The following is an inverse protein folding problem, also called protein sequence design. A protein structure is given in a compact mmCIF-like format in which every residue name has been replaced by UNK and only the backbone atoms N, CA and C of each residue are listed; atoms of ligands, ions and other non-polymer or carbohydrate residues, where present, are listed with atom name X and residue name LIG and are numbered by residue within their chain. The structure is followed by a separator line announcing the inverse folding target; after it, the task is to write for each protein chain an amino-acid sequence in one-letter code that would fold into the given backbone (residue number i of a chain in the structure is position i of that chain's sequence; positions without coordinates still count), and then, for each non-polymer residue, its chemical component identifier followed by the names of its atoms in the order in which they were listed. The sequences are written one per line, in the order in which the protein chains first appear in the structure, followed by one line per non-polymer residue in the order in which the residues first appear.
data_IF_550369026014
#
_entry.id   IF_550369026014
#
_cell.length_a   1.000
_cell.length_b   1.000
_cell.length_c   1.000
_cell.angle_alpha   90.00
_cell.angle_beta   90.00
_cell.angle_gamma   90.00
#
_symmetry.space_group_name_H-M   'P 1'
#
loop_
_entity.id
_entity.type
_entity.pdbx_description
1 polymer ?
#
# COMPACT_ATOMS: atom_id res chain seq x y z
N UNK A 1 -2.30 15.06 7.58
CA UNK A 1 -2.30 15.20 6.57
C UNK A 1 -1.19 14.17 5.69
N UNK A 2 -1.38 12.96 5.44
CA UNK A 2 -0.30 11.96 5.39
C UNK A 2 0.29 11.99 4.08
N UNK A 3 0.60 12.11 3.19
CA UNK A 3 0.67 11.70 1.99
C UNK A 3 -0.22 11.05 1.03
N UNK A 4 -1.03 11.95 0.06
CA UNK A 4 -1.91 11.16 -1.20
C UNK A 4 -1.03 10.59 -2.18
N UNK A 5 -1.15 9.52 -2.24
CA UNK A 5 -0.91 8.86 -3.41
C UNK A 5 -1.89 8.71 -4.87
N UNK A 6 -2.09 9.80 -5.13
CA UNK A 6 -3.15 9.80 -6.20
C UNK A 6 -3.00 9.53 -7.71
N UNK A 7 -2.55 8.09 -7.59
CA UNK A 7 -2.49 7.36 -8.99
C UNK A 7 -4.01 7.19 -9.16
N UNK A 8 -4.76 7.66 -10.43
CA UNK A 8 -5.39 6.92 -10.97
C UNK A 8 -5.79 5.48 -10.94
N UNK A 9 -7.04 4.62 -10.29
CA UNK A 9 -7.59 3.75 -9.78
C UNK A 9 -7.28 2.91 -11.22
N UNK A 10 -7.48 3.13 -12.58
CA UNK A 10 -7.32 2.51 -13.66
C UNK A 10 -5.70 2.42 -14.18
N UNK A 11 -4.66 3.62 -13.73
CA UNK A 11 -3.70 3.23 -13.57
C UNK A 11 -2.78 2.01 -12.48
N UNK A 12 -3.18 2.16 -11.93
CA UNK A 12 -2.83 0.96 -10.66
C UNK A 12 -3.11 -0.57 -11.29
N UNK A 13 -4.25 -0.36 -11.76
CA UNK A 13 -4.71 -1.91 -12.56
C UNK A 13 -3.68 -1.88 -14.05
N UNK A 14 -3.51 -1.38 -14.54
CA UNK A 14 -2.98 -1.74 -15.74
C UNK A 14 -2.17 -1.45 -15.67
N UNK A 15 -0.87 -0.81 -14.49
CA UNK A 15 0.29 -1.47 -14.17
C UNK A 15 0.65 -3.14 -13.74
N UNK A 16 -0.72 -3.68 -12.87
CA UNK A 16 -0.45 -4.44 -12.21
C UNK A 16 -0.90 -5.45 -13.53
N UNK A 17 -1.43 -5.41 -14.42
CA UNK A 17 -1.35 -6.32 -15.84
C UNK A 17 -0.42 -6.06 -16.79
N UNK A 18 0.40 -4.99 -16.72
CA UNK A 18 0.91 -5.08 -17.73
C UNK A 18 2.98 -5.41 -16.60
N UNK A 19 3.01 -5.92 -16.15
CA UNK A 19 3.28 -6.68 -14.77
C UNK A 19 3.37 -8.15 -14.72
N UNK A 20 1.75 -8.65 -15.25
CA UNK A 20 1.21 -10.36 -15.67
C UNK A 20 0.61 -10.30 -14.16
N UNK A 21 0.35 -9.61 -13.79
CA UNK A 21 -0.13 -10.13 -12.00
C UNK A 21 -1.85 -10.21 -12.44
N UNK A 22 -2.55 -11.09 -11.72
CA UNK A 22 -3.60 -11.23 -11.51
C UNK A 22 -4.05 -10.70 -10.29
N UNK A 23 -3.83 -9.87 -9.63
CA UNK A 23 -4.02 -9.54 -8.22
C UNK A 23 -3.45 -8.34 -7.99
N UNK A 24 -3.93 -7.07 -7.30
CA UNK A 24 -3.83 -6.09 -6.89
C UNK A 24 -2.44 -6.45 -4.92
N UNK A 25 -1.33 -5.73 -5.09
CA UNK A 25 -0.52 -5.48 -3.59
C UNK A 25 -1.27 -5.08 -2.99
N UNK A 26 -1.35 -5.30 -1.39
CA UNK A 26 -2.35 -4.60 -0.64
C UNK A 26 -2.23 -2.92 -0.82
N UNK A 27 -1.18 -2.38 -0.91
CA UNK A 27 -0.91 -1.11 -0.93
C UNK A 27 -1.89 -0.26 -2.10
N UNK A 28 -1.95 -1.16 -3.37
CA UNK A 28 -2.50 -0.53 -4.50
C UNK A 28 -4.01 -0.77 -4.15
N UNK A 29 -4.44 -1.73 -4.03
CA UNK A 29 -6.25 -2.30 -3.59
C UNK A 29 -6.33 -1.28 -2.43
N UNK A 30 -6.04 -0.78 -1.51
CA UNK A 30 -6.67 0.09 -0.39
C UNK A 30 -6.01 1.98 -0.75
N UNK A 31 -5.39 2.32 -1.68
CA UNK A 31 -5.20 3.17 -2.81
C UNK A 31 -6.68 3.38 -3.69
N UNK A 32 -6.70 2.39 -4.22
CA UNK A 32 -8.18 2.59 -4.63
C UNK A 32 -9.55 2.51 -4.19
N UNK A 33 -9.45 1.60 -3.33
CA UNK A 33 -10.53 1.77 -1.98
C UNK A 33 -10.95 3.64 -1.76
N UNK A 34 -9.76 4.22 -1.15
CA UNK A 34 -9.62 5.53 -0.51
C UNK A 34 -10.45 6.12 -1.97
N UNK A 35 -10.07 6.18 -2.93
CA UNK A 35 -10.33 6.90 -4.13
C UNK A 35 -11.72 6.98 -4.31
N UNK A 36 -12.54 5.49 -3.92
CA UNK A 36 -13.73 5.73 -4.38
C UNK A 36 -14.22 5.87 -2.59
N UNK A 37 -13.71 6.69 -1.69
CA UNK A 37 -14.12 7.03 -0.68
C UNK A 37 -14.67 5.97 0.56
N UNK A 38 -13.93 5.32 0.46
CA UNK A 38 -13.48 4.07 1.45
C UNK A 38 -13.05 4.18 2.63
N UNK A 39 -13.48 4.12 3.83
CA UNK A 39 -12.66 3.97 4.73
C UNK A 39 -11.29 2.99 4.92
N UNK A 40 -9.97 3.33 5.03
CA UNK A 40 -8.98 2.09 4.64
C UNK A 40 -8.18 3.02 5.99
N UNK A 41 -7.50 1.71 6.39
CA UNK A 41 -5.88 2.07 7.82
C UNK A 41 -5.58 2.83 7.14
N UNK A 42 -4.68 4.04 7.72
CA UNK A 42 -3.46 4.58 7.46
C UNK A 42 -1.87 3.90 7.01
N UNK A 43 -1.41 4.14 5.89
CA UNK A 43 -0.75 3.15 5.88
C UNK A 43 0.22 3.85 4.82
N UNK A 44 1.97 2.88 5.07
CA UNK A 44 2.47 3.71 4.15
C UNK A 44 3.50 2.48 3.65
N UNK A 45 4.44 2.60 2.36
CA UNK A 45 5.53 1.60 1.92
C UNK A 45 6.70 2.03 2.27
N UNK A 46 7.48 1.19 3.01
CA UNK A 46 8.85 1.53 3.93
C UNK A 46 9.75 0.52 2.32
N UNK A 47 10.43 0.93 1.53
CA UNK A 47 11.54 0.48 1.06
C UNK A 47 12.78 -0.04 1.94
N UNK A 48 13.37 0.68 3.27
CA UNK A 48 14.41 0.32 4.09
C UNK A 48 13.72 0.61 5.54
N UNK A 49 14.80 0.54 6.06
CA UNK A 49 14.69 0.55 8.11
C UNK A 49 14.44 2.16 8.60
N UNK A 50 14.96 2.87 8.12
CA UNK A 50 15.21 4.47 8.08
C UNK A 50 13.55 5.10 7.91
N UNK A 51 13.08 4.72 6.35
CA UNK A 51 11.73 4.74 6.49
C UNK A 51 10.78 4.18 7.21
N UNK A 52 11.24 2.95 7.23
CA UNK A 52 10.03 2.13 8.62
C UNK A 52 10.17 2.70 9.86
N UNK A 53 10.90 3.17 10.36
CA UNK A 53 10.89 3.70 11.73
C UNK A 53 10.06 5.24 11.72
N UNK A 54 10.86 6.10 10.18
CA UNK A 54 9.69 7.35 10.43
C UNK A 54 8.60 7.25 10.56
N UNK A 55 8.22 6.24 9.36
CA UNK A 55 6.42 5.82 9.09
C UNK A 55 6.15 5.76 10.55
N UNK A 56 6.23 4.42 10.83
CA UNK A 56 6.09 4.58 12.35
C UNK A 56 5.44 5.00 13.42
N UNK A 57 6.24 6.04 13.50
CA UNK A 57 6.40 7.08 14.26
C UNK A 57 5.22 8.56 13.95
N UNK A 58 5.30 8.51 12.59
CA UNK A 58 3.95 9.31 11.86
C UNK A 58 2.51 8.67 11.95
N UNK A 59 2.78 7.21 12.10
CA UNK A 59 1.09 7.08 11.94
C UNK A 59 0.96 6.56 13.76
N UNK A 60 1.74 6.50 14.30
CA UNK A 60 1.26 6.44 15.91
C UNK A 60 1.34 4.72 15.89
N UNK A 61 2.16 4.29 17.26
CA UNK A 61 1.94 3.23 17.58
C UNK A 61 0.48 2.78 18.74
N UNK A 62 0.23 1.47 18.69
CA UNK A 62 0.85 0.39 17.72
C UNK A 62 1.06 0.08 16.23
N UNK A 63 1.69 -0.37 15.85
CA UNK A 63 1.95 -0.54 14.00
C UNK A 63 1.55 -2.10 13.67
N UNK A 64 1.51 -2.04 13.03
CA UNK A 64 1.71 -3.75 11.69
C UNK A 64 2.54 -3.26 10.52
N UNK A 65 3.48 -4.25 10.91
CA UNK A 65 4.60 -4.13 9.34
C UNK A 65 3.53 -5.50 8.64
N UNK A 66 4.13 -5.93 7.24
CA UNK A 66 3.41 -6.50 6.87
C UNK A 66 4.78 -6.44 5.46
N UNK A 67 5.07 -7.36 4.87
CA UNK A 67 5.98 -7.59 3.93
C UNK A 67 5.20 -7.15 2.54
N UNK A 68 5.39 -6.72 1.17
CA UNK A 68 5.16 -6.42 0.12
C UNK A 68 6.41 -7.03 -0.60
N UNK A 69 5.78 -8.18 -1.06
CA UNK A 69 6.30 -8.71 -2.12
C UNK A 69 5.48 -9.56 -2.93
N UNK A 70 5.22 -9.31 -4.31
CA UNK A 70 5.05 -10.25 -5.45
C UNK A 70 4.98 -12.05 -5.31
N UNK A 71 6.56 -12.19 -4.63
CA UNK A 71 6.17 -13.73 -4.32
C UNK A 71 5.45 -14.55 -3.37
N UNK A 72 4.87 -13.48 -2.00
CA UNK A 72 4.26 -13.65 -1.32
C UNK A 72 3.13 -12.43 -0.98
N UNK A 73 1.96 -13.40 -1.11
CA UNK A 73 0.67 -12.50 -1.68
C UNK A 73 -0.03 -12.76 -0.86
N UNK A 74 -0.05 -13.73 -0.28
CA UNK A 74 -1.05 -14.14 1.16
C UNK A 74 0.53 -14.80 2.19
N UNK A 75 -0.01 -14.14 4.01
CA UNK A 75 1.05 -15.11 4.72
C UNK A 75 -0.27 -14.84 5.74
N UNK A 76 -0.77 -15.82 6.50
CA UNK A 76 -1.58 -16.24 7.55
C UNK A 76 -1.00 -15.41 8.62
#
# INVERSE_FOLDING_TARGET
MCGEVSMDAAKIIENALNEGRKYLMEHEAKSICQQYGMSVTRFKVAKDLNEALKYAKEIGYPVVFKIVSPDIIHKS
#
